data_IF_290473148360
#
_entry.id   IF_290473148360
#
_cell.length_a   1.000
_cell.length_b   1.000
_cell.length_c   1.000
_cell.angle_alpha   90.00
_cell.angle_beta   90.00
_cell.angle_gamma   90.00
#
_symmetry.space_group_name_H-M   'P 1'
#
loop_
_entity.id
_entity.type
_entity.pdbx_description
1 polymer ?
#
# COMPACT_ATOMS: atom_id res chain seq x y z
N UNK A 1 20.51 11.39 1.57
CA UNK A 1 20.08 10.46 1.20
C UNK A 1 18.82 11.14 0.50
N UNK A 2 18.70 11.50 -1.18
CA UNK A 2 17.92 12.12 -1.87
C UNK A 2 16.28 11.62 -1.74
N UNK A 3 15.46 12.31 -1.32
CA UNK A 3 14.11 11.54 -1.46
C UNK A 3 13.57 11.80 -2.90
N UNK A 4 13.32 10.86 -3.14
CA UNK A 4 12.83 11.01 -4.88
C UNK A 4 11.14 10.34 -4.76
N UNK A 5 10.29 11.64 -5.79
CA UNK A 5 9.20 11.54 -5.09
C UNK A 5 8.62 10.17 -6.20
N UNK A 6 7.12 9.20 -5.85
CA UNK A 6 7.21 8.18 -6.30
C UNK A 6 6.08 8.06 -6.93
N UNK A 7 5.35 7.34 -7.88
CA UNK A 7 4.34 7.39 -8.87
C UNK A 7 3.63 6.02 -7.82
N UNK A 8 2.61 6.40 -7.46
CA UNK A 8 1.68 5.16 -7.17
C UNK A 8 0.69 4.92 -8.12
N UNK A 9 0.74 4.15 -8.28
CA UNK A 9 -0.05 3.51 -9.47
C UNK A 9 -1.38 1.65 -8.34
N UNK A 10 -2.40 1.31 -8.86
CA UNK A 10 -3.18 0.38 -8.36
C UNK A 10 -3.20 -0.53 -9.65
N UNK A 11 -2.58 -2.03 -9.07
CA UNK A 11 -2.88 -2.80 -9.95
C UNK A 11 -4.15 -3.25 -10.44
N UNK A 12 -4.33 -3.56 -11.36
CA UNK A 12 -5.90 -3.52 -12.06
C UNK A 12 -6.04 -5.15 -12.68
N UNK A 13 -6.38 -5.57 -12.54
CA UNK A 13 -6.75 -7.15 -13.29
C UNK A 13 -6.75 -6.74 -14.65
N UNK A 14 -7.14 -8.02 -15.42
CA UNK A 14 -7.37 -8.25 -17.13
C UNK A 14 -8.85 -8.07 -16.94
N UNK A 15 -9.53 -8.28 -15.66
CA UNK A 15 -11.35 -7.81 -15.80
C UNK A 15 -11.45 -6.85 -15.33
N UNK A 16 -10.28 -5.84 -15.29
CA UNK A 16 -10.30 -4.57 -14.61
C UNK A 16 -11.41 -4.44 -13.23
N UNK A 17 -10.57 -5.26 -12.66
CA UNK A 17 -11.39 -5.17 -11.16
C UNK A 17 -9.93 -4.85 -10.20
N UNK A 18 -10.09 -4.01 -9.12
CA UNK A 18 -8.69 -2.99 -8.59
C UNK A 18 -8.64 -4.09 -7.00
N UNK A 19 -8.28 -4.80 -6.65
CA UNK A 19 -8.46 -5.64 -5.81
C UNK A 19 -8.01 -4.72 -4.24
N UNK A 20 -7.08 -3.69 -4.27
CA UNK A 20 -6.55 -2.98 -3.56
C UNK A 20 -8.14 -1.82 -2.61
N UNK A 21 -9.37 -1.66 -4.27
CA UNK A 21 -10.41 -0.61 -4.17
C UNK A 21 -11.10 -1.27 -2.91
N UNK A 22 -11.42 -2.76 -3.80
CA UNK A 22 -12.80 -3.57 -3.60
C UNK A 22 -12.26 -3.87 -1.75
N UNK A 23 -10.83 -3.99 -1.59
CA UNK A 23 -10.82 -4.01 -0.32
C UNK A 23 -10.72 -3.43 0.75
N UNK A 24 -9.68 -2.21 0.68
CA UNK A 24 -10.05 -0.98 0.92
C UNK A 24 -11.31 -0.17 1.48
N UNK A 25 -12.39 -0.08 0.60
CA UNK A 25 -13.73 -0.15 0.84
C UNK A 25 -14.44 -1.11 1.64
N UNK A 26 -14.49 -2.57 1.97
CA UNK A 26 -14.64 -3.31 2.54
C UNK A 26 -14.88 -3.10 4.29
N UNK A 27 -13.55 -2.46 4.41
CA UNK A 27 -12.90 -2.48 5.69
C UNK A 27 -14.25 -1.86 6.37
N UNK A 28 -14.31 -1.63 7.75
CA UNK A 28 -15.47 -1.24 8.77
C UNK A 28 -14.07 -0.45 9.58
N UNK A 29 -13.10 -0.60 9.41
CA UNK A 29 -12.32 0.11 10.28
C UNK A 29 -11.75 1.22 9.60
N UNK A 30 -12.41 2.05 10.23
CA UNK A 30 -11.51 3.44 10.02
C UNK A 30 -10.93 4.19 10.21
N UNK A 31 -10.34 4.32 11.26
CA UNK A 31 -8.75 4.37 11.76
C UNK A 31 -7.86 3.49 10.66
N UNK A 32 -8.12 2.44 10.35
CA UNK A 32 -7.16 1.38 9.57
C UNK A 32 -7.30 2.22 7.94
N UNK A 33 -8.30 3.07 7.71
CA UNK A 33 -8.04 3.38 6.03
C UNK A 33 -7.30 4.67 6.03
N UNK A 34 -7.66 5.55 6.97
CA UNK A 34 -7.04 6.49 7.22
C UNK A 34 -5.80 6.61 7.50
N UNK A 35 -4.89 6.00 8.25
CA UNK A 35 -3.49 4.99 8.08
C UNK A 35 -2.89 4.88 6.78
N UNK A 36 -3.54 3.49 6.01
CA UNK A 36 -3.63 3.75 4.96
C UNK A 36 -3.36 4.20 4.01
N UNK A 37 -3.85 5.24 3.90
CA UNK A 37 -4.28 6.57 2.83
C UNK A 37 -2.91 7.30 3.54
N UNK A 38 -2.74 7.94 4.47
CA UNK A 38 -1.80 8.49 4.88
C UNK A 38 -0.17 7.49 4.88
N UNK A 39 -0.15 6.42 4.83
CA UNK A 39 0.59 5.57 4.35
C UNK A 39 1.29 5.81 2.53
N UNK A 40 0.23 5.96 1.93
CA UNK A 40 0.18 5.81 0.41
C UNK A 40 0.92 7.68 0.14
N UNK A 41 0.36 8.63 0.82
CA UNK A 41 0.70 9.95 0.75
C UNK A 41 2.34 10.23 1.22
N UNK A 42 2.22 9.23 1.78
CA UNK A 42 4.19 9.24 2.45
C UNK A 42 5.19 8.61 1.46
N UNK A 43 4.38 7.32 0.70
CA UNK A 43 5.27 6.42 -0.02
C UNK A 43 5.30 7.37 -1.59
N UNK A 44 4.50 8.51 -1.62
CA UNK A 44 4.23 9.54 -2.59
C UNK A 44 5.81 10.20 -2.91
N UNK A 45 5.80 10.47 -1.72
CA UNK A 45 6.87 11.23 -0.77
C UNK A 45 7.93 10.72 -0.68
N UNK A 46 8.05 9.57 -1.46
CA UNK A 46 9.77 8.75 -1.27
C UNK A 46 9.52 8.08 -0.05
N UNK A 47 8.91 8.32 0.96
CA UNK A 47 8.95 7.45 2.28
C UNK A 47 7.86 6.16 2.07
N UNK A 48 8.65 5.02 2.10
CA UNK A 48 7.90 3.84 2.22
C UNK A 48 7.84 3.45 3.55
N UNK A 49 8.18 3.46 4.74
CA UNK A 49 7.97 3.45 6.01
C UNK A 49 8.58 1.89 6.30
N UNK A 50 8.01 1.01 7.44
CA UNK A 50 7.95 -0.37 6.97
C UNK A 50 7.07 -1.07 6.36
N UNK A 51 8.27 -2.11 5.70
CA UNK A 51 7.93 -2.82 4.78
C UNK A 51 8.96 -4.59 4.68
N UNK A 52 8.64 -5.44 4.32
CA UNK A 52 9.54 -6.38 4.13
C UNK A 52 9.23 -7.12 2.46
N UNK A 53 10.28 -7.72 1.89
CA UNK A 53 10.32 -8.24 0.61
C UNK A 53 9.65 -9.97 1.08
N UNK A 54 8.55 -10.23 0.12
CA UNK A 54 8.10 -11.59 -0.01
C UNK A 54 8.66 -12.49 -1.24
N UNK A 55 9.47 -12.33 -1.74
CA UNK A 55 9.99 -12.56 -3.16
C UNK A 55 9.11 -12.27 -4.07
N UNK A 56 10.17 -12.84 -5.73
CA UNK A 56 9.38 -12.50 -7.05
C UNK A 56 9.08 -10.57 -7.17
N UNK A 57 9.56 -9.61 -6.46
CA UNK A 57 9.83 -8.30 -6.50
C UNK A 57 8.55 -8.15 -5.96
N UNK A 58 8.07 -8.48 -5.35
CA UNK A 58 6.59 -8.46 -4.29
C UNK A 58 7.57 -7.92 -2.67
N UNK A 59 6.80 -6.81 -2.21
CA UNK A 59 6.94 -6.03 -0.75
C UNK A 59 6.10 -5.84 0.01
N UNK A 60 5.67 -6.49 1.16
CA UNK A 60 4.23 -6.08 1.73
C UNK A 60 4.71 -5.20 3.10
N UNK A 61 3.94 -3.91 2.50
CA UNK A 61 4.11 -2.83 3.73
C UNK A 61 3.16 -3.24 4.80
N UNK A 62 4.16 -3.05 5.44
CA UNK A 62 3.43 -3.32 7.30
C UNK A 62 2.77 -2.36 7.90
N UNK A 63 1.59 -1.88 8.24
CA UNK A 63 0.83 -0.90 8.78
C UNK A 63 0.66 -1.46 10.06
N UNK A 64 1.04 -1.34 10.99
CA UNK A 64 0.50 -1.45 11.91
C UNK A 64 -0.37 -0.77 12.68
N UNK A 65 -1.95 -0.63 12.56
CA UNK A 65 -3.09 -0.24 13.08
C UNK A 65 -4.10 -1.65 13.89
N UNK A 66 -5.26 -1.65 14.50
CA UNK A 66 -5.92 -2.61 14.71
C UNK A 66 -5.49 -4.09 14.66
N UNK A 67 -6.12 -5.23 13.99
CA UNK A 67 -5.50 -6.43 13.54
C UNK A 67 -3.76 -6.31 13.03
N UNK A 68 -3.74 -5.30 12.59
CA UNK A 68 -2.69 -5.51 11.83
C UNK A 68 -2.58 -5.64 10.19
N UNK A 69 -2.38 -4.19 9.16
CA UNK A 69 -2.95 -4.74 7.77
C UNK A 69 -1.91 -4.67 7.64
N UNK A 70 -1.66 -5.31 5.71
CA UNK A 70 -0.80 -5.77 4.98
C UNK A 70 -1.01 -5.20 3.63
N UNK A 71 -0.53 -4.25 2.59
CA UNK A 71 -0.58 -4.08 1.50
C UNK A 71 0.78 -4.10 0.60
N UNK A 72 0.39 -4.78 -0.75
CA UNK A 72 1.20 -5.96 -1.48
C UNK A 72 1.65 -4.97 -2.43
N UNK A 73 2.77 -4.68 -3.04
CA UNK A 73 3.28 -3.59 -3.87
C UNK A 73 4.48 -4.16 -4.57
N UNK A 74 4.81 -3.96 -6.04
CA UNK A 74 5.95 -4.18 -6.90
C UNK A 74 6.67 -2.45 -6.63
N UNK A 75 7.57 -2.54 -7.57
CA UNK A 75 8.07 -1.45 -7.57
C UNK A 75 9.07 -1.84 -9.18
N UNK A 76 9.05 -0.65 -10.11
CA UNK A 76 8.91 -0.64 -11.90
C UNK A 76 9.94 0.30 -12.22
#
# INVERSE_FOLDING_TARGET
>A
MEVQPKEVRRYSTNEGKVPFDEWIDSLRDTKAKSRIDLRLERIKLGNLGDFRSVGEGVCELRIDCGPGYRVDFGQI
#
